data_IF_516292507484
#
_entry.id   IF_516292507484
#
_cell.length_a   1.000
_cell.length_b   1.000
_cell.length_c   1.000
_cell.angle_alpha   90.00
_cell.angle_beta   90.00
_cell.angle_gamma   90.00
#
_symmetry.space_group_name_H-M   'P 1'
#
loop_
_entity.id
_entity.type
_entity.pdbx_description
1 polymer ?
#
# COMPACT_ATOMS: atom_id res chain seq x y z
N UNK A 1 2.12 4.38 -21.42
CA UNK A 1 2.08 5.56 -21.21
C UNK A 1 3.35 6.17 -20.96
N UNK A 2 3.51 7.58 -21.78
CA UNK A 2 4.96 8.17 -21.99
C UNK A 2 4.81 9.24 -20.65
N UNK A 3 6.03 9.19 -20.05
CA UNK A 3 6.49 10.20 -19.00
C UNK A 3 7.59 10.86 -19.22
N UNK A 4 7.74 12.19 -18.67
CA UNK A 4 8.93 13.10 -19.10
C UNK A 4 9.67 13.46 -17.93
N UNK A 5 11.28 13.32 -18.05
CA UNK A 5 11.76 13.90 -17.03
C UNK A 5 12.75 14.84 -17.63
N UNK A 6 13.06 15.32 -16.85
CA UNK A 6 14.35 16.24 -16.78
C UNK A 6 15.21 16.53 -16.08
N UNK A 7 16.49 16.30 -16.56
CA UNK A 7 17.61 15.79 -15.28
C UNK A 7 19.13 16.43 -16.01
N UNK A 8 19.83 17.21 -15.42
CA UNK A 8 20.75 17.52 -15.77
C UNK A 8 22.12 17.51 -14.50
N UNK A 9 23.22 17.29 -14.88
CA UNK A 9 24.14 16.80 -13.68
C UNK A 9 24.48 18.30 -12.91
N UNK A 10 24.58 19.08 -13.24
CA UNK A 10 24.44 20.85 -12.21
C UNK A 10 22.97 21.49 -11.98
N UNK A 11 22.07 20.76 -12.37
CA UNK A 11 20.79 21.53 -12.16
C UNK A 11 20.10 21.78 -11.11
N UNK A 12 21.12 21.24 -10.39
CA UNK A 12 20.92 21.65 -8.71
C UNK A 12 21.19 23.68 -8.29
N UNK A 13 21.93 23.76 -9.10
CA UNK A 13 22.77 25.01 -8.88
C UNK A 13 21.93 26.04 -10.15
N UNK A 14 21.51 25.35 -11.16
CA UNK A 14 20.68 26.09 -12.35
C UNK A 14 19.92 25.22 -12.75
N UNK A 15 18.69 25.64 -12.56
CA UNK A 15 17.68 24.99 -13.42
C UNK A 15 17.11 25.08 -14.72
N UNK A 16 17.67 26.20 -15.01
CA UNK A 16 17.46 26.82 -16.58
C UNK A 16 16.65 25.33 -17.72
N UNK A 17 17.92 25.01 -17.79
CA UNK A 17 17.86 23.75 -18.81
C UNK A 17 17.13 22.57 -18.50
N UNK A 18 16.50 22.66 -17.53
CA UNK A 18 15.24 21.54 -16.90
C UNK A 18 14.24 22.60 -17.27
N UNK A 19 14.13 23.71 -16.80
CA UNK A 19 12.52 24.57 -17.18
C UNK A 19 12.83 24.62 -18.53
N UNK A 20 13.28 24.83 -19.53
CA UNK A 20 13.49 24.88 -20.70
C UNK A 20 12.84 23.98 -21.02
N UNK A 21 13.38 22.49 -21.25
CA UNK A 21 12.62 21.75 -21.38
C UNK A 21 11.16 21.03 -20.82
N UNK A 22 10.74 22.35 -19.18
CA UNK A 22 9.52 21.54 -18.78
C UNK A 22 8.80 22.90 -19.57
N UNK A 23 8.83 23.88 -20.25
CA UNK A 23 8.32 24.74 -21.24
C UNK A 23 7.88 24.12 -22.17
N UNK A 24 9.08 23.67 -23.38
CA UNK A 24 8.73 23.18 -24.38
C UNK A 24 7.92 22.11 -24.35
N UNK A 25 7.84 20.89 -23.60
CA UNK A 25 6.73 19.35 -23.67
C UNK A 25 5.36 20.52 -23.03
N UNK A 26 5.50 21.00 -22.16
CA UNK A 26 4.16 21.89 -21.50
C UNK A 26 3.60 22.33 -23.27
N UNK A 27 4.19 23.21 -23.78
CA UNK A 27 3.32 23.93 -24.79
C UNK A 27 3.54 22.96 -26.12
N UNK A 28 4.70 22.01 -26.80
CA UNK A 28 4.20 21.45 -27.75
C UNK A 28 3.53 19.85 -27.72
N UNK A 29 3.43 19.54 -26.59
CA UNK A 29 2.98 18.11 -26.54
C UNK A 29 1.66 18.16 -25.41
N UNK A 30 1.67 19.31 -24.44
CA UNK A 30 0.77 19.23 -23.14
C UNK A 30 0.89 18.70 -22.34
N UNK A 31 2.14 17.97 -21.84
CA UNK A 31 2.72 16.90 -20.57
C UNK A 31 3.60 17.50 -19.86
N UNK A 32 2.65 17.19 -18.29
CA UNK A 32 3.79 17.66 -17.33
C UNK A 32 5.25 16.92 -17.11
N UNK A 33 6.29 17.69 -17.04
CA UNK A 33 7.58 17.36 -16.98
C UNK A 33 7.81 17.05 -15.47
N UNK A 34 8.77 15.79 -14.70
CA UNK A 34 9.59 15.80 -13.57
C UNK A 34 10.60 16.86 -14.06
N UNK A 35 10.62 17.47 -13.64
CA UNK A 35 12.14 18.18 -13.28
C UNK A 35 12.77 17.68 -11.91
N UNK A 36 14.05 17.03 -12.03
CA UNK A 36 14.69 15.97 -11.50
C UNK A 36 15.11 17.24 -9.90
N UNK A 37 15.69 18.33 -10.15
CA UNK A 37 16.11 19.26 -9.19
C UNK A 37 14.92 20.44 -8.63
N UNK A 38 13.82 20.42 -9.09
CA UNK A 38 12.52 20.41 -8.38
C UNK A 38 12.21 19.27 -7.25
N UNK A 39 12.57 18.10 -7.08
CA UNK A 39 12.22 16.90 -6.65
C UNK A 39 13.00 17.34 -5.41
N UNK A 40 14.45 17.65 -5.59
CA UNK A 40 15.11 17.39 -4.78
C UNK A 40 16.31 18.36 -5.27
N UNK A 41 17.35 18.82 -4.46
CA UNK A 41 18.36 19.87 -4.21
C UNK A 41 19.85 18.70 -3.78
N UNK A 42 19.52 17.56 -4.02
CA UNK A 42 20.95 16.74 -3.94
C UNK A 42 21.50 16.71 -4.88
N UNK A 43 23.11 16.39 -4.86
CA UNK A 43 23.94 16.24 -6.23
C UNK A 43 23.58 14.93 -6.82
N UNK A 44 24.38 14.54 -7.41
CA UNK A 44 24.10 13.01 -8.20
C UNK A 44 23.13 12.63 -9.31
N UNK A 45 23.42 12.72 -10.57
CA UNK A 45 22.77 12.91 -11.53
C UNK A 45 21.66 11.51 -11.82
N UNK A 46 22.27 10.63 -11.74
CA UNK A 46 22.07 8.76 -11.72
C UNK A 46 20.53 9.48 -10.72
N UNK A 47 20.25 8.93 -9.34
CA UNK A 47 19.62 8.97 -8.65
C UNK A 47 18.88 9.68 -8.23
N UNK A 48 19.07 11.39 -8.83
CA UNK A 48 18.43 12.26 -8.73
C UNK A 48 17.21 12.10 -10.25
N UNK A 49 17.81 11.21 -11.62
CA UNK A 49 17.10 11.45 -12.25
C UNK A 49 16.10 9.79 -12.44
N UNK A 50 16.45 8.96 -11.74
CA UNK A 50 15.84 8.09 -11.09
C UNK A 50 14.58 8.36 -10.42
N UNK A 51 14.82 9.16 -9.29
CA UNK A 51 13.82 10.24 -8.62
C UNK A 51 13.03 10.54 -9.28
N UNK A 52 13.42 11.41 -10.08
CA UNK A 52 12.51 11.95 -11.04
C UNK A 52 11.80 10.79 -12.02
N UNK A 53 12.46 9.84 -12.54
CA UNK A 53 11.55 9.07 -13.08
C UNK A 53 10.35 8.52 -12.08
N UNK A 54 10.33 7.86 -11.01
CA UNK A 54 9.54 7.57 -10.13
C UNK A 54 8.44 8.35 -10.06
N UNK A 55 8.24 9.82 -9.48
CA UNK A 55 7.78 10.99 -9.47
C UNK A 55 6.87 11.31 -10.71
N UNK A 56 7.34 11.07 -11.94
CA UNK A 56 6.72 10.94 -13.41
C UNK A 56 6.12 10.19 -13.51
N UNK A 57 6.05 8.80 -13.09
CA UNK A 57 5.67 7.39 -13.31
C UNK A 57 4.11 7.34 -12.31
N UNK A 58 3.77 7.86 -11.13
CA UNK A 58 2.80 8.52 -10.37
C UNK A 58 2.02 9.68 -10.56
N UNK A 59 2.58 10.47 -11.49
CA UNK A 59 2.31 11.94 -11.06
C UNK A 59 0.79 11.58 -12.11
N UNK A 60 0.23 11.27 -13.08
CA UNK A 60 -0.71 11.39 -13.90
C UNK A 60 -2.05 10.86 -12.73
N UNK A 61 -1.35 9.66 -12.09
CA UNK A 61 -2.95 9.19 -11.11
C UNK A 61 -3.13 9.96 -9.90
N UNK A 62 -1.50 10.21 -9.24
CA UNK A 62 -1.49 11.44 -7.92
C UNK A 62 -2.58 12.78 -8.50
N UNK A 63 -2.27 13.17 -9.54
CA UNK A 63 -2.73 14.39 -9.70
C UNK A 63 -4.56 14.17 -9.72
N UNK A 64 -5.14 13.15 -10.61
CA UNK A 64 -6.19 12.59 -10.88
C UNK A 64 -7.41 12.11 -9.25
N UNK A 65 -6.10 11.40 -8.19
CA UNK A 65 -6.67 11.35 -6.57
C UNK A 65 -6.72 12.74 -6.31
N UNK A 66 -5.68 13.72 -6.37
CA UNK A 66 -5.34 15.29 -5.60
C UNK A 66 -7.02 15.72 -5.71
N UNK A 67 -7.12 16.03 -7.25
CA UNK A 67 -8.22 17.08 -7.71
C UNK A 67 -9.50 16.29 -7.21
N UNK A 68 -9.69 15.03 -7.52
CA UNK A 68 -10.95 14.29 -6.55
C UNK A 68 -11.13 14.41 -5.61
N UNK A 69 -10.41 14.27 -4.77
CA UNK A 69 -10.18 14.57 -3.20
C UNK A 69 -10.58 15.80 -2.97
N UNK A 70 -10.09 16.82 -3.42
CA UNK A 70 -9.61 18.65 -3.22
C UNK A 70 -11.44 18.66 -3.33
N UNK A 71 -12.00 18.47 -4.72
CA UNK A 71 -13.58 18.61 -5.51
C UNK A 71 -14.13 17.82 -4.42
N UNK A 72 -13.79 17.25 -3.52
CA UNK A 72 -14.83 16.02 -2.68
C UNK A 72 -14.88 17.07 -0.92
N UNK A 73 -13.87 17.19 -1.42
CA UNK A 73 -13.51 17.90 0.26
C UNK A 73 -14.22 19.77 0.15
N UNK A 74 -14.46 20.23 -1.23
CA UNK A 74 -14.84 21.79 -0.87
C UNK A 74 -16.57 21.79 -0.96
N UNK A 75 -16.61 20.35 -2.18
CA UNK A 75 -18.33 20.24 -2.11
C UNK A 75 -18.86 19.91 -0.39
N UNK A 76 -18.08 19.36 0.27
CA UNK A 76 -18.57 19.68 1.61
C UNK A 76 -18.47 20.22 2.67
N UNK A 77 -18.38 21.67 2.05
CA UNK A 77 -17.78 23.05 2.52
C UNK A 77 -16.79 23.18 3.24
N UNK A 78 -15.52 22.60 3.37
CA UNK A 78 -14.59 22.50 4.44
C UNK A 78 -13.79 23.29 3.16
N UNK A 79 -13.13 24.58 3.45
CA UNK A 79 -12.60 25.80 2.77
C UNK A 79 -10.83 26.08 3.35
N UNK A 80 -10.62 25.65 4.45
CA UNK A 80 -9.07 25.22 4.83
C UNK A 80 -8.02 24.52 4.12
N UNK A 81 -6.95 25.13 3.56
CA UNK A 81 -5.92 24.57 3.15
C UNK A 81 -6.21 23.04 3.46
N UNK A 82 -5.69 21.79 2.53
CA UNK A 82 -5.11 20.65 2.96
C UNK A 82 -4.82 20.50 2.50
N UNK A 83 -4.18 19.61 3.99
CA UNK A 83 -2.50 18.81 3.96
C UNK A 83 -2.55 17.60 4.24
N UNK A 84 -1.04 17.26 3.18
CA UNK A 84 -1.00 15.59 2.97
C UNK A 84 -0.15 15.55 3.78
N UNK A 85 -0.23 14.24 4.30
CA UNK A 85 0.94 13.74 4.79
C UNK A 85 2.37 13.17 4.08
N UNK A 86 3.56 13.10 4.26
CA UNK A 86 4.54 12.73 3.68
C UNK A 86 5.18 11.56 4.20
N UNK A 87 5.83 10.81 3.53
CA UNK A 87 5.87 9.53 3.88
C UNK A 87 7.42 9.70 5.37
N UNK A 88 7.77 11.22 5.50
CA UNK A 88 9.18 11.11 6.50
C UNK A 88 8.36 11.72 7.74
N UNK A 89 6.89 11.42 7.49
CA UNK A 89 5.93 12.31 8.66
C UNK A 89 5.48 13.26 8.63
N UNK A 90 6.12 14.28 7.73
CA UNK A 90 5.83 15.57 7.90
C UNK A 90 4.90 15.83 6.86
N UNK A 91 4.28 17.01 6.86
CA UNK A 91 3.19 17.15 6.17
C UNK A 91 3.07 18.93 4.84
N UNK A 92 3.06 18.42 3.99
CA UNK A 92 2.61 19.81 2.76
C UNK A 92 1.66 20.04 2.01
N UNK A 93 1.37 20.76 1.70
CA UNK A 93 0.19 21.37 1.05
C UNK A 93 -0.35 20.49 -0.27
N UNK A 94 -1.47 20.57 -0.52
CA UNK A 94 -1.83 19.90 -1.75
C UNK A 94 -1.85 19.81 -3.04
N UNK A 95 -1.30 21.23 -3.21
CA UNK A 95 -0.66 21.54 -4.69
C UNK A 95 1.03 21.76 -4.53
N UNK A 96 1.56 21.46 -3.06
CA UNK A 96 3.07 20.82 -3.43
C UNK A 96 3.09 19.40 -3.86
N UNK A 97 1.78 18.62 -2.95
CA UNK A 97 1.67 17.19 -3.39
C UNK A 97 1.21 16.81 -4.92
N UNK A 98 0.66 17.85 -5.93
CA UNK A 98 0.32 17.74 -6.98
C UNK A 98 1.73 17.68 -7.96
N UNK A 99 2.65 18.45 -7.77
CA UNK A 99 4.19 18.85 -8.15
C UNK A 99 5.04 17.71 -8.08
N UNK A 100 4.97 17.13 -6.74
CA UNK A 100 5.83 15.91 -6.13
C UNK A 100 4.82 14.82 -5.28
N UNK A 101 4.79 14.23 -5.94
CA UNK A 101 3.85 13.32 -5.41
C UNK A 101 4.38 12.09 -4.68
N UNK A 102 5.48 12.07 -5.41
CA UNK A 102 6.53 10.65 -4.83
C UNK A 102 6.90 11.10 -3.43
N UNK A 103 6.84 12.41 -2.77
CA UNK A 103 7.08 12.63 -1.13
C UNK A 103 5.56 11.89 -0.58
N UNK A 104 4.86 11.78 -1.32
CA UNK A 104 3.60 10.32 -0.45
C UNK A 104 3.76 8.90 -0.13
N UNK A 105 4.94 8.51 -0.84
CA UNK A 105 5.43 6.96 -0.64
C UNK A 105 5.84 6.76 0.80
N UNK A 106 4.97 5.68 1.15
CA UNK A 106 4.88 5.06 2.25
C UNK A 106 4.43 6.33 3.43
N UNK A 107 3.14 7.60 3.35
CA UNK A 107 2.77 7.94 4.13
C UNK A 107 1.54 8.04 4.63
N UNK A 108 0.80 6.71 4.54
CA UNK A 108 0.37 5.22 5.32
C UNK A 108 1.10 5.65 6.62
N UNK A 109 1.85 3.76 6.56
CA UNK A 109 2.99 4.13 8.04
C UNK A 109 3.32 5.23 8.15
N UNK A 110 3.67 6.67 7.61
CA UNK A 110 4.06 7.35 8.38
C UNK A 110 3.08 8.27 9.46
N UNK A 111 1.87 7.99 8.75
CA UNK A 111 0.98 8.42 9.62
C UNK A 111 0.64 8.15 10.98
N UNK A 112 0.32 6.73 10.54
CA UNK A 112 0.01 5.88 11.59
C UNK A 112 1.04 6.09 13.16
N UNK A 113 2.36 5.72 12.73
CA UNK A 113 3.74 6.29 13.74
C UNK A 113 3.52 7.28 14.35
N UNK A 114 2.89 8.31 13.29
CA UNK A 114 3.09 9.81 14.09
C UNK A 114 1.84 9.93 14.79
N UNK A 115 0.83 8.97 14.73
CA UNK A 115 -0.49 9.03 15.43
C UNK A 115 -0.05 8.17 16.72
N UNK A 116 0.85 7.03 16.44
CA UNK A 116 1.14 6.40 17.54
C UNK A 116 1.67 6.97 18.76
N UNK A 117 3.05 7.90 17.82
CA UNK A 117 3.98 8.60 19.26
C UNK A 117 2.94 9.88 19.53
N UNK A 118 2.23 10.87 19.12
CA UNK A 118 1.50 11.36 19.34
C UNK A 118 0.03 11.36 20.58
N UNK A 119 -0.09 9.71 20.44
CA UNK A 119 -1.35 9.28 21.40
C UNK A 119 -0.55 8.51 22.68
N UNK A 120 0.49 7.76 22.77
CA UNK A 120 1.26 7.19 23.58
C UNK A 120 2.45 7.74 24.03
N UNK A 121 3.34 8.87 23.58
CA UNK A 121 4.12 9.57 23.56
C UNK A 121 5.20 8.83 24.48
N UNK A 122 5.29 7.86 23.61
CA UNK A 122 6.67 7.00 24.10
C UNK A 122 7.77 7.27 23.30
N UNK A 123 8.81 7.06 24.47
CA UNK A 123 10.30 7.52 24.02
C UNK A 123 10.85 6.62 23.44
N UNK A 124 10.75 5.18 23.53
CA UNK A 124 11.33 4.09 22.68
C UNK A 124 10.57 2.86 22.89
N UNK A 125 10.43 1.91 21.74
CA UNK A 125 9.50 1.21 21.39
C UNK A 125 9.44 0.30 19.81
N UNK A 126 9.22 -0.66 19.87
CA UNK A 126 8.32 -1.27 18.50
C UNK A 126 7.27 -1.10 18.31
N UNK A 127 6.99 -0.23 16.87
CA UNK A 127 5.40 0.10 16.49
C UNK A 127 5.07 -1.36 15.61
N UNK A 128 3.81 -1.26 16.12
CA UNK A 128 3.07 -2.65 15.04
C UNK A 128 1.87 -2.14 14.20
N UNK A 129 1.48 -2.33 13.43
CA UNK A 129 0.25 -1.80 12.61
C UNK A 129 0.10 -3.21 11.91
N UNK A 130 -1.43 -4.02 11.75
CA UNK A 130 -1.87 -5.29 11.33
C UNK A 130 -2.97 -4.37 10.86
N UNK A 131 -3.04 -4.42 9.49
CA UNK A 131 -4.00 -3.98 8.59
C UNK A 131 -5.17 -5.27 8.06
N UNK A 132 -5.58 -5.34 6.83
CA UNK A 132 -6.00 -6.13 6.06
C UNK A 132 -5.35 -6.79 5.24
N UNK A 133 -4.20 -6.03 4.65
CA UNK A 133 -3.13 -6.19 3.49
C UNK A 133 -1.93 -6.45 4.60
N UNK A 134 -1.19 -5.87 4.84
CA UNK A 134 0.03 -5.32 5.18
C UNK A 134 0.07 -5.20 6.77
N UNK A 135 1.53 -5.69 7.15
CA UNK A 135 1.94 -5.70 8.83
C UNK A 135 3.20 -4.28 8.75
N UNK A 136 2.82 -3.27 8.85
CA UNK A 136 3.60 -2.00 9.12
C UNK A 136 4.28 -2.06 10.65
N UNK A 137 6.21 -2.21 10.81
CA UNK A 137 6.51 -2.16 11.47
C UNK A 137 7.59 -1.05 11.77
N UNK A 138 7.67 -0.77 13.18
CA UNK A 138 8.66 1.12 12.66
C UNK A 138 9.16 0.64 13.97
N UNK A 139 10.41 1.27 14.18
CA UNK A 139 11.03 1.41 15.68
C UNK A 139 11.20 2.89 15.83
N UNK A 140 10.74 3.47 17.22
CA UNK A 140 10.82 4.45 17.91
C UNK A 140 11.51 4.63 18.98
N UNK A 141 12.88 5.39 18.63
CA UNK A 141 14.01 5.87 19.14
C UNK A 141 14.63 7.63 20.12
N UNK A 142 14.22 8.02 21.49
CA UNK A 142 14.30 8.90 22.07
C UNK A 142 13.05 9.75 21.42
N UNK A 143 11.64 9.32 20.83
CA UNK A 143 10.85 10.03 20.96
C UNK A 143 10.74 10.28 19.30
N UNK A 144 11.87 9.74 18.73
CA UNK A 144 11.42 9.96 17.16
C UNK A 144 11.53 8.86 16.40
N UNK A 145 10.90 8.72 15.24
CA UNK A 145 10.81 7.09 14.08
C UNK A 145 12.34 7.45 13.35
N UNK A 146 12.84 6.58 13.07
CA UNK A 146 14.09 6.34 12.65
C UNK A 146 13.35 6.63 10.80
N UNK A 147 14.46 7.74 10.55
CA UNK A 147 14.39 7.96 8.68
C UNK A 147 15.80 7.75 7.94
N UNK A 148 15.01 7.18 6.58
CA UNK A 148 16.14 6.73 5.58
C UNK A 148 15.48 7.37 4.31
N UNK A 149 16.49 6.86 3.54
CA UNK A 149 16.01 7.04 1.85
C UNK A 149 15.18 5.94 1.41
N UNK A 150 13.69 6.28 0.97
CA UNK A 150 13.44 4.96 0.33
C UNK A 150 13.76 4.36 -1.14
N UNK A 151 13.59 3.21 -0.64
CA UNK A 151 14.44 1.83 -1.76
C UNK A 151 12.83 1.68 -2.62
N UNK A 152 13.11 2.10 -4.04
CA UNK A 152 12.07 1.22 -5.39
C UNK A 152 12.75 0.45 -5.97
N UNK A 153 12.23 -0.97 -6.26
CA UNK A 153 12.86 -1.79 -7.09
C UNK A 153 14.35 -2.03 -7.00
N UNK A 154 14.16 -2.18 -5.43
CA UNK A 154 16.14 -2.57 -5.22
C UNK A 154 16.45 -0.89 -5.18
N UNK A 155 16.13 0.05 -5.77
CA UNK A 155 17.18 1.42 -5.85
C UNK A 155 16.82 2.43 -5.00
N UNK A 156 18.02 2.84 -3.98
CA UNK A 156 17.74 3.81 -3.41
C UNK A 156 17.27 4.96 -4.41
N UNK A 157 16.35 5.75 -3.64
CA UNK A 157 15.84 7.77 -4.07
C UNK A 157 16.95 8.26 -3.17
N UNK A 158 16.32 9.30 -3.59
CA UNK A 158 16.46 11.01 -2.97
C UNK A 158 15.42 11.11 -2.08
N UNK A 159 14.77 10.65 -1.86
CA UNK A 159 12.94 10.76 -1.09
C UNK A 159 13.00 9.94 0.26
N UNK A 160 13.34 10.71 1.32
CA UNK A 160 13.04 10.10 2.40
C UNK A 160 11.94 9.79 3.19
N UNK A 161 11.85 8.75 4.26
CA UNK A 161 10.41 7.82 4.57
C UNK A 161 11.02 7.51 5.98
N UNK A 162 10.26 7.78 6.71
CA UNK A 162 9.77 6.45 7.84
C UNK A 162 10.83 5.53 7.43
N UNK A 163 11.41 5.11 8.46
CA UNK A 163 11.77 3.20 8.27
C UNK A 163 10.90 2.35 9.25
N UNK A 164 9.87 2.16 7.87
CA UNK A 164 9.14 1.45 8.26
C UNK A 164 9.19 0.24 7.66
N UNK A 165 9.42 -1.21 8.22
CA UNK A 165 9.12 -2.54 7.19
C UNK A 165 7.88 -2.85 7.11
N UNK A 166 7.08 -3.13 5.65
CA UNK A 166 6.43 -3.55 5.18
C UNK A 166 6.18 -5.04 5.00
N UNK A 167 5.30 -5.72 5.92
CA UNK A 167 5.31 -7.30 5.28
C UNK A 167 3.74 -7.39 4.60
N UNK A 168 3.84 -8.06 3.67
CA UNK A 168 2.95 -8.67 3.41
C UNK A 168 1.67 -9.39 3.60
N UNK A 169 2.29 -9.45 4.91
CA UNK A 169 0.96 -10.35 5.85
C UNK A 169 0.06 -9.24 6.88
N UNK A 170 -1.36 -10.00 7.12
CA UNK A 170 -2.38 -9.67 7.58
C UNK A 170 -3.74 -10.18 7.46
N UNK A 171 -4.54 -9.75 8.36
CA UNK A 171 -5.77 -10.07 8.55
C UNK A 171 -6.55 -10.84 7.62
N UNK A 172 -6.68 -10.16 6.14
CA UNK A 172 -7.44 -10.59 4.56
C UNK A 172 -5.94 -10.97 4.11
N UNK A 173 -4.45 -11.99 4.98
CA UNK A 173 -3.59 -12.41 3.74
C UNK A 173 -3.96 -13.91 3.35
N UNK A 174 -4.53 -14.46 2.50
CA UNK A 174 -5.03 -15.43 1.61
C UNK A 174 -3.63 -16.69 2.28
N UNK A 175 -4.04 -17.95 2.14
CA UNK A 175 -3.57 -18.80 2.00
C UNK A 175 -2.36 -19.36 1.01
N UNK A 176 -1.32 -20.52 0.80
CA UNK A 176 -1.16 -20.95 -0.24
C UNK A 176 -1.11 -22.42 0.26
N UNK A 177 -1.27 -23.25 -0.93
CA UNK A 177 -1.46 -24.60 -0.51
C UNK A 177 -0.09 -25.63 -1.42
N UNK A 178 0.92 -26.38 -1.12
CA UNK A 178 1.60 -27.22 -1.70
C UNK A 178 0.74 -28.84 -1.33
N UNK A 179 0.99 -29.59 -1.56
CA UNK A 179 1.05 -31.16 -1.43
C UNK A 179 1.32 -31.66 0.15
N UNK A 180 2.01 -30.83 0.58
CA UNK A 180 2.64 -30.84 1.77
C UNK A 180 1.72 -30.07 3.05
N UNK A 181 1.19 -29.31 2.52
CA UNK A 181 0.56 -28.41 3.94
C UNK A 181 0.06 -26.95 3.05
N UNK A 182 -0.10 -25.87 4.05
CA UNK A 182 0.43 -24.67 4.00
C UNK A 182 1.36 -24.52 3.33
N UNK A 183 1.76 -23.95 2.77
CA UNK A 183 3.51 -23.67 2.13
C UNK A 183 3.84 -21.82 2.12
N UNK A 184 2.15 -21.30 2.32
CA UNK A 184 2.82 -19.92 2.99
C UNK A 184 1.51 -19.03 3.13
N UNK A 185 1.45 -17.77 3.24
CA UNK A 185 0.78 -17.23 4.10
C UNK A 185 0.81 -15.36 3.61
N UNK A 186 0.19 -15.22 2.16
CA UNK A 186 0.19 -13.81 1.46
C UNK A 186 1.50 -14.11 0.26
N UNK A 187 1.97 -12.88 0.21
CA UNK A 187 1.66 -11.68 -0.03
C UNK A 187 0.21 -11.01 -0.31
N UNK A 188 -0.49 -11.40 -1.13
CA UNK A 188 -1.83 -11.41 -1.57
C UNK A 188 -2.75 -11.80 -0.53
N UNK A 189 -3.95 -10.68 -0.30
CA UNK A 189 -4.76 -10.87 0.33
C UNK A 189 -6.44 -10.65 -0.42
N UNK A 190 -7.07 -11.45 -0.02
CA UNK A 190 -8.57 -11.31 -0.73
C UNK A 190 -9.25 -10.32 -0.85
N UNK A 191 -8.96 -8.73 -0.60
CA UNK A 191 -9.08 -7.74 -1.07
C UNK A 191 -8.38 -7.25 -2.74
N UNK A 192 -7.24 -7.48 -2.36
CA UNK A 192 -6.07 -7.58 -3.83
C UNK A 192 -6.51 -8.35 -4.57
N UNK A 193 -7.28 -9.76 -4.35
CA UNK A 193 -7.90 -10.82 -5.10
C UNK A 193 -9.40 -10.48 -5.87
N UNK A 194 -10.22 -9.52 -5.19
CA UNK A 194 -11.56 -9.32 -5.25
C UNK A 194 -12.14 -10.49 -4.56
N UNK A 195 -12.48 -11.23 -3.51
CA UNK A 195 -12.74 -11.94 -2.93
C UNK A 195 -13.47 -11.82 -1.59
N UNK A 196 -14.36 -12.17 -1.07
CA UNK A 196 -14.82 -12.49 0.43
C UNK A 196 -14.39 -13.31 0.72
N UNK A 197 -13.78 -12.63 1.70
CA UNK A 197 -13.61 -13.66 3.61
C UNK A 197 -14.90 -14.82 3.75
N UNK A 198 -14.52 -15.85 4.24
CA UNK A 198 -15.07 -17.06 4.24
C UNK A 198 -15.87 -17.02 5.76
N UNK A 199 -14.83 -16.14 6.42
CA UNK A 199 -15.54 -15.96 7.95
C UNK A 199 -16.80 -14.69 8.32
N UNK A 200 -16.56 -13.75 7.55
CA UNK A 200 -17.47 -13.21 6.90
C UNK A 200 -18.81 -12.92 5.67
N UNK A 201 -18.85 -14.11 5.41
CA UNK A 201 -20.00 -15.14 4.13
C UNK A 201 -21.17 -15.69 4.90
N UNK A 202 -22.27 -15.01 5.07
CA UNK A 202 -23.51 -15.84 5.70
C UNK A 202 -23.09 -17.21 5.59
N UNK A 203 -23.28 -18.24 6.41
CA UNK A 203 -23.11 -19.95 6.67
C UNK A 203 -24.03 -20.52 6.18
N UNK A 204 -24.87 -19.94 5.41
CA UNK A 204 -26.28 -20.74 4.72
C UNK A 204 -26.09 -20.40 3.16
N UNK A 205 -24.90 -19.33 3.01
CA UNK A 205 -24.18 -19.14 1.41
C UNK A 205 -23.20 -20.49 1.13
N UNK A 206 -22.96 -20.83 2.19
CA UNK A 206 -21.74 -22.16 2.04
C UNK A 206 -22.11 -22.89 1.87
N UNK A 207 -22.86 -23.89 0.25
CA UNK A 207 -23.36 -24.65 0.47
C UNK A 207 -22.34 -25.43 -0.99
N UNK A 208 -22.11 -26.58 -0.48
CA UNK A 208 -20.95 -27.69 -1.39
C UNK A 208 -19.46 -26.74 -1.80
N UNK A 209 -18.94 -26.51 -0.91
CA UNK A 209 -17.44 -26.08 -0.80
C UNK A 209 -17.00 -26.23 -1.86
N UNK A 210 -16.06 -26.12 -2.75
CA UNK A 210 -15.01 -26.74 -3.11
C UNK A 210 -13.79 -25.83 -3.48
N UNK A 211 -12.77 -26.60 -3.21
CA UNK A 211 -11.02 -25.87 -3.78
C UNK A 211 -10.98 -25.72 -4.97
N UNK A 212 -10.70 -24.49 -5.03
CA UNK A 212 -9.77 -23.88 -6.27
C UNK A 212 -8.23 -23.19 -6.09
N UNK A 213 -7.35 -23.74 -6.72
CA UNK A 213 -6.09 -23.31 -6.73
C UNK A 213 -5.57 -22.51 -7.91
N UNK A 214 -5.80 -21.13 -7.44
CA UNK A 214 -5.27 -20.19 -8.03
C UNK A 214 -4.20 -19.17 -8.37
N UNK A 215 -4.12 -17.98 -9.38
CA UNK A 215 -2.97 -17.05 -9.93
C UNK A 215 -4.17 -15.48 -9.40
N UNK A 216 -4.06 -14.38 -8.10
CA UNK A 216 -4.50 -13.82 -8.25
C UNK A 216 -4.48 -12.63 -8.90
N UNK A 217 -2.69 -12.74 -9.10
CA UNK A 217 -2.86 -11.65 -10.36
C UNK A 217 -2.02 -11.99 -11.45
N UNK A 218 -1.25 -11.66 -12.63
CA UNK A 218 -0.85 -12.40 -13.67
C UNK A 218 0.69 -12.24 -13.03
N UNK A 219 1.26 -13.48 -12.98
CA UNK A 219 2.71 -13.86 -12.51
C UNK A 219 2.48 -14.33 -11.14
N UNK A 220 1.71 -13.94 -10.31
CA UNK A 220 1.57 -15.08 -8.68
C UNK A 220 1.47 -16.27 -9.09
N UNK A 221 2.07 -16.95 -8.40
CA UNK A 221 1.68 -18.30 -8.53
C UNK A 221 0.45 -19.21 -8.62
N UNK A 222 0.38 -19.83 -8.55
CA UNK A 222 -0.87 -20.97 -9.15
C UNK A 222 -1.51 -21.61 -8.13
N UNK A 223 -0.83 -21.32 -6.71
CA UNK A 223 -1.03 -22.18 -5.34
C UNK A 223 -1.98 -21.01 -3.68
N UNK A 224 -2.74 -20.39 -4.49
CA UNK A 224 -3.60 -19.53 -3.57
C UNK A 224 -5.13 -19.95 -3.41
N UNK A 225 -5.31 -20.33 -2.28
CA UNK A 225 -6.52 -21.03 -2.33
C UNK A 225 -7.90 -19.47 -2.36
N UNK A 226 -8.99 -20.41 -3.10
CA UNK A 226 -10.29 -19.89 -3.56
C UNK A 226 -11.16 -21.04 -3.20
N UNK A 227 -12.12 -20.75 -2.67
CA UNK A 227 -13.68 -21.52 -2.43
C UNK A 227 -14.35 -21.24 -3.26
N UNK A 228 -14.88 -22.34 -4.29
CA UNK A 228 -16.19 -21.74 -4.88
C UNK A 228 -17.68 -22.74 -4.57
N UNK A 229 -18.17 -21.74 -4.26
CA UNK A 229 -19.90 -22.64 -3.61
C UNK A 229 -20.81 -22.73 -5.03
N UNK A 230 -21.90 -24.03 -4.44
CA UNK A 230 -22.73 -23.76 -5.42
C UNK A 230 -23.24 -22.63 -6.52
N UNK A 231 -23.51 -21.53 -5.71
CA UNK A 231 -23.57 -20.16 -6.69
C UNK A 231 -23.08 -20.10 -7.56
N UNK A 232 -21.36 -20.24 -8.13
CA UNK A 232 -20.73 -19.68 -8.49
C UNK A 232 -19.98 -18.81 -7.98
N UNK A 233 -20.20 -18.28 -6.51
CA UNK A 233 -19.48 -16.98 -5.43
C UNK A 233 -18.15 -17.71 -5.39
N UNK A 234 -17.14 -17.30 -5.37
CA UNK A 234 -15.93 -17.31 -5.07
C UNK A 234 -15.69 -16.58 -3.68
N UNK A 235 -15.26 -17.20 -2.04
CA UNK A 235 -14.48 -17.08 -1.18
C UNK A 235 -13.58 -16.97 -1.13
N UNK A 236 -12.71 -16.72 -0.02
CA UNK A 236 -10.99 -17.62 0.60
C UNK A 236 -10.75 -17.70 1.84
N UNK A 237 -10.11 -17.99 1.96
CA UNK A 237 -9.52 -18.61 3.62
C UNK A 237 -8.32 -17.78 3.82
N UNK A 238 -8.38 -16.68 5.29
CA UNK A 238 -7.58 -15.98 5.28
C UNK A 238 -7.17 -15.90 6.67
N UNK A 239 -6.12 -15.05 7.35
CA UNK A 239 -5.54 -15.36 8.83
C UNK A 239 -7.04 -15.16 9.67
N UNK A 240 -7.74 -14.09 9.38
CA UNK A 240 -9.15 -13.36 9.84
C UNK A 240 -9.75 -15.20 10.14
N UNK A 241 -10.05 -15.41 9.25
CA UNK A 241 -10.92 -17.13 9.18
C UNK A 241 -10.20 -17.89 10.66
N UNK A 242 -8.42 -18.30 10.49
CA UNK A 242 -8.16 -18.60 11.41
C UNK A 242 -8.01 -18.27 12.68
N UNK A 243 -8.03 -16.74 12.62
CA UNK A 243 -8.22 -16.60 14.24
C UNK A 243 -9.42 -16.59 14.58
N UNK A 244 -10.26 -16.44 14.01
CA UNK A 244 -11.87 -17.14 14.44
C UNK A 244 -12.26 -18.11 15.20
N UNK A 245 -11.75 -19.28 13.74
CA UNK A 245 -11.74 -20.85 14.11
C UNK A 245 -11.00 -21.12 15.51
N UNK A 246 -9.86 -20.13 15.78
CA UNK A 246 -9.04 -20.69 17.01
C UNK A 246 -9.61 -19.85 18.05
N UNK A 247 -10.51 -19.65 18.04
CA UNK A 247 -11.24 -18.30 19.46
C UNK A 247 -10.13 -17.70 19.57
N UNK A 248 -9.52 -16.94 18.88
CA UNK A 248 -8.79 -15.40 19.07
C UNK A 248 -9.02 -14.61 19.17
N UNK A 249 -10.49 -14.55 18.23
CA UNK A 249 -11.30 -12.93 18.16
C UNK A 249 -12.49 -13.35 19.27
N UNK A 250 -12.84 -12.32 19.78
CA UNK A 250 -14.24 -12.30 20.75
C UNK A 250 -15.07 -11.67 20.00
N UNK A 251 -16.61 -11.99 20.50
CA UNK A 251 -17.52 -11.15 19.96
C UNK A 251 -17.46 -9.60 19.99
N UNK A 252 -16.84 -9.20 21.03
CA UNK A 252 -17.19 -8.10 21.28
C UNK A 252 -15.93 -7.18 20.18
N UNK A 253 -14.93 -7.64 19.67
CA UNK A 253 -13.79 -7.19 18.95
C UNK A 253 -14.80 -6.72 17.66
N UNK A 254 -14.48 -5.50 16.57
CA UNK A 254 -15.04 -5.34 15.29
C UNK A 254 -15.01 -6.32 14.23
N UNK A 255 -13.64 -7.22 14.45
CA UNK A 255 -13.38 -7.99 13.69
C UNK A 255 -13.80 -9.34 13.38
N UNK A 256 -14.64 -9.74 14.81
CA UNK A 256 -15.26 -11.17 14.98
C UNK A 256 -16.09 -11.21 13.78
N UNK A 257 -15.93 -12.42 13.36
CA UNK A 257 -16.89 -13.12 12.23
C UNK A 257 -17.33 -15.16 12.72
N UNK A 258 -18.09 -15.66 11.67
CA UNK A 258 -18.73 -16.50 11.47
C UNK A 258 -17.70 -17.60 11.73
N UNK A 259 -16.85 -18.30 12.75
CA UNK A 259 -15.99 -19.44 12.74
C UNK A 259 -16.68 -20.82 12.39
N UNK A 260 -18.36 -20.82 12.31
CA UNK A 260 -18.58 -22.13 11.89
C UNK A 260 -18.82 -21.89 10.48
N UNK A 261 -19.05 -20.72 9.72
CA UNK A 261 -18.43 -20.37 8.19
C UNK A 261 -17.17 -20.69 7.86
N UNK A 262 -16.37 -20.17 8.82
CA UNK A 262 -15.08 -20.05 8.02
C UNK A 262 -14.50 -22.16 8.04
N UNK A 263 -14.63 -22.72 9.49
CA UNK A 263 -14.96 -24.29 9.30
C UNK A 263 -15.20 -24.93 8.09
N UNK A 264 -16.51 -24.42 7.90
CA UNK A 264 -17.43 -24.95 6.71
C UNK A 264 -16.79 -24.90 5.39
N UNK A 265 -16.14 -23.75 5.22
CA UNK A 265 -15.06 -23.40 3.85
C UNK A 265 -13.70 -23.91 4.05
N UNK A 266 -13.20 -24.29 5.28
CA UNK A 266 -11.93 -25.27 5.22
C UNK A 266 -12.00 -26.47 4.79
N UNK A 267 -13.35 -27.22 5.14
CA UNK A 267 -13.30 -28.54 4.61
C UNK A 267 -12.73 -29.31 3.72
N UNK A 268 -12.83 -28.30 2.13
CA UNK A 268 -12.29 -29.01 1.12
C UNK A 268 -10.49 -28.88 1.04
N UNK A 269 -9.82 -28.27 1.87
CA UNK A 269 -8.50 -27.77 1.93
C UNK A 269 -8.47 -28.96 2.90
N UNK A 270 -8.97 -29.47 3.90
CA UNK A 270 -8.74 -30.09 4.89
C UNK A 270 -8.92 -31.59 3.92
N UNK A 271 -9.70 -32.02 2.94
CA UNK A 271 -9.89 -33.05 2.75
C UNK A 271 -9.22 -33.45 1.45
N UNK A 272 -8.07 -32.58 0.55
CA UNK A 272 -7.17 -32.13 -0.10
C UNK A 272 -6.58 -32.42 0.52
N UNK A 273 -5.95 -32.05 1.95
CA UNK A 273 -4.60 -32.30 2.76
C UNK A 273 -4.39 -33.93 3.05
N UNK A 274 -5.60 -34.53 2.83
CA UNK A 274 -5.30 -35.92 3.50
C UNK A 274 -6.34 -36.61 4.73
#
# INVERSE_FOLDING_TARGET
DLVIVASEAFGVDDMSSEKAVYEVTKKEMGMETSMASDITKLYGLTRRTRTAAINASILPKMLNTANSTEASVRAAGVEVPLMIMRGDGGVMEINEMKKRPVLTMLSGPAASVMGSLMYLRASNGVYFEVGGTTTNIGVIKDGRPAIDYSVVGGHRTYITSLDVRVLGVAGGSMIRLSKSGVSDVGPRSAHIAGLDYAVFTPEEEIVEPQLELFSPKKGDPADYVAIKLKSGKRITITNSCAANVLGLVKPEHFSYGNANAARKAMQPVADYLG
#
